data_IF_542848663813
#
_entry.id   IF_542848663813
#
_cell.length_a   1.000
_cell.length_b   1.000
_cell.length_c   1.000
_cell.angle_alpha   90.00
_cell.angle_beta   90.00
_cell.angle_gamma   90.00
#
_symmetry.space_group_name_H-M   'P 1'
#
loop_
_entity.id
_entity.type
_entity.pdbx_description
1 polymer ?
#
# COMPACT_ATOMS: atom_id res chain seq x y z
N UNK A 1 -12.04 -9.52 17.31
CA UNK A 1 -12.52 -8.34 16.40
C UNK A 1 -13.57 -9.22 15.24
N UNK A 2 -14.13 -8.04 15.26
CA UNK A 2 -15.56 -8.37 14.78
C UNK A 2 -14.58 -8.55 12.90
N UNK A 3 -15.54 -9.05 12.18
CA UNK A 3 -14.73 -9.04 10.58
C UNK A 3 -14.96 -7.75 9.78
N UNK A 4 -16.92 -7.10 10.15
CA UNK A 4 -16.63 -6.44 9.51
C UNK A 4 -16.10 -4.83 10.38
N UNK A 5 -15.76 -4.98 11.27
CA UNK A 5 -14.85 -3.91 11.96
C UNK A 5 -13.31 -3.83 11.25
N UNK A 6 -12.81 -5.00 11.07
CA UNK A 6 -11.43 -5.40 10.33
C UNK A 6 -11.81 -4.57 8.83
N UNK A 7 -12.63 -5.41 8.24
CA UNK A 7 -12.99 -4.90 6.73
C UNK A 7 -12.86 -3.40 6.54
N UNK A 8 -13.61 -2.53 7.96
CA UNK A 8 -13.32 -1.42 7.60
C UNK A 8 -12.05 -0.51 7.83
N UNK A 9 -10.84 -1.02 8.97
CA UNK A 9 -10.01 -0.98 9.42
C UNK A 9 -9.08 -0.96 7.84
N UNK A 10 -9.42 -2.54 6.79
CA UNK A 10 -8.43 -2.21 5.53
C UNK A 10 -9.04 -1.45 4.62
N UNK A 11 -10.28 -1.02 4.52
CA UNK A 11 -10.98 -0.05 3.94
C UNK A 11 -9.92 1.16 3.65
N UNK A 12 -10.35 1.60 5.24
CA UNK A 12 -9.54 2.76 5.40
C UNK A 12 -7.70 3.44 4.98
N UNK A 13 -7.09 2.03 5.15
CA UNK A 13 -5.64 2.00 5.09
C UNK A 13 -5.56 2.37 3.51
N UNK A 14 -6.27 0.99 2.74
CA UNK A 14 -6.46 1.06 1.36
C UNK A 14 -6.76 2.34 0.92
N UNK A 15 -7.17 3.21 0.96
CA UNK A 15 -8.04 4.63 0.80
C UNK A 15 -6.87 5.41 1.10
N UNK A 16 -6.30 5.62 2.21
CA UNK A 16 -5.53 6.49 2.97
C UNK A 16 -3.76 6.21 1.48
N UNK A 17 -3.60 4.79 1.36
CA UNK A 17 -2.70 4.87 0.63
C UNK A 17 -2.95 5.18 -0.91
N UNK A 18 -4.09 4.94 -1.47
CA UNK A 18 -4.58 5.67 -2.68
C UNK A 18 -4.54 6.95 -3.12
N UNK A 19 -4.93 7.59 -1.74
CA UNK A 19 -4.78 9.15 -1.46
C UNK A 19 -3.79 9.46 -2.12
N UNK A 20 -2.58 9.40 -1.77
CA UNK A 20 -0.96 9.12 -1.55
C UNK A 20 -1.05 8.94 -2.88
N UNK A 21 -0.90 7.48 -3.53
CA UNK A 21 -1.10 7.64 -4.92
C UNK A 21 -1.24 8.43 -5.64
N UNK A 22 -2.58 9.44 -5.53
CA UNK A 22 -3.22 10.06 -6.46
C UNK A 22 -2.42 11.33 -6.02
N UNK A 23 -1.82 11.76 -5.20
CA UNK A 23 -1.59 13.39 -5.17
C UNK A 23 -0.09 13.00 -5.95
N UNK A 24 0.57 12.05 -5.61
CA UNK A 24 1.63 11.94 -6.67
C UNK A 24 1.41 11.55 -7.99
N UNK A 25 0.57 11.36 -8.58
CA UNK A 25 -0.06 11.32 -9.84
C UNK A 25 -0.02 12.00 -10.80
N UNK A 26 -1.19 13.82 -9.38
CA UNK A 26 -1.20 14.86 -10.09
C UNK A 26 -0.12 15.75 -9.62
N UNK A 27 0.95 15.05 -9.60
CA UNK A 27 2.31 16.26 -9.33
C UNK A 27 2.52 17.35 -8.51
N UNK A 28 1.55 16.57 -7.59
CA UNK A 28 1.65 17.59 -6.04
C UNK A 28 3.16 17.59 -5.02
N UNK A 29 3.66 18.48 -4.97
CA UNK A 29 4.98 18.60 -4.56
C UNK A 29 5.06 17.42 -2.98
N UNK A 30 5.08 16.47 -2.93
CA UNK A 30 4.57 15.33 -2.37
C UNK A 30 6.25 14.54 -2.13
N UNK A 31 6.79 14.33 -1.00
CA UNK A 31 7.68 13.32 -0.71
C UNK A 31 7.22 11.69 -0.45
N UNK A 32 7.01 11.18 -1.78
CA UNK A 32 6.30 10.00 -2.10
C UNK A 32 6.79 9.00 -1.26
N UNK A 33 8.02 8.94 -0.46
CA UNK A 33 8.88 7.50 0.10
C UNK A 33 8.11 8.31 1.34
N UNK A 34 8.58 9.72 1.89
CA UNK A 34 8.43 9.72 3.14
C UNK A 34 7.16 9.28 3.80
N UNK A 35 6.11 9.51 2.46
CA UNK A 35 4.41 9.66 2.72
C UNK A 35 4.22 8.17 3.18
N UNK A 36 4.71 7.35 1.88
CA UNK A 36 4.53 5.77 2.21
C UNK A 36 5.66 5.03 4.02
N UNK A 37 6.71 6.00 4.07
CA UNK A 37 7.13 5.04 5.06
C UNK A 37 6.12 5.64 6.42
N UNK A 38 5.63 7.24 6.70
CA UNK A 38 4.56 7.22 7.41
C UNK A 38 3.39 6.73 7.44
N UNK A 39 2.69 6.32 6.27
CA UNK A 39 1.87 5.43 6.71
C UNK A 39 1.68 4.35 6.52
N UNK A 40 3.39 3.24 6.38
CA UNK A 40 3.27 2.17 7.22
C UNK A 40 4.13 2.31 8.10
N UNK A 41 4.48 2.67 8.58
CA UNK A 41 4.50 2.92 10.54
C UNK A 41 3.55 3.08 11.05
N UNK A 42 2.33 3.85 10.75
CA UNK A 42 1.42 4.43 11.35
C UNK A 42 0.33 3.14 11.60
N UNK A 43 0.30 2.50 10.27
CA UNK A 43 -0.61 1.12 9.99
C UNK A 43 0.00 -0.05 11.04
N UNK A 44 1.32 0.01 10.88
CA UNK A 44 2.14 -1.18 11.90
C UNK A 44 2.11 -1.07 13.12
N UNK A 45 1.71 0.63 13.89
CA UNK A 45 1.52 0.85 15.22
C UNK A 45 0.19 0.20 15.65
N UNK A 46 -1.05 0.40 14.36
CA UNK A 46 -2.11 0.17 14.87
C UNK A 46 -2.31 -1.59 14.82
N UNK A 47 -1.45 -2.04 13.62
CA UNK A 47 -2.04 -3.85 13.54
C UNK A 47 -1.03 -3.99 15.39
N UNK A 48 0.17 -3.63 15.84
CA UNK A 48 0.50 -3.80 17.09
C UNK A 48 -0.44 -4.06 18.44
N UNK A 49 -1.40 -3.01 18.47
CA UNK A 49 -2.51 -2.27 19.28
C UNK A 49 -3.72 -3.50 18.76
N UNK A 50 -3.61 -4.16 17.74
CA UNK A 50 -4.75 -5.06 17.52
C UNK A 50 -4.50 -6.19 17.71
N UNK A 51 -3.06 -6.91 18.27
CA UNK A 51 -2.68 -8.35 18.38
C UNK A 51 -2.89 -9.30 17.00
N UNK A 52 -3.08 -10.37 17.33
CA UNK A 52 -3.03 -11.07 16.17
C UNK A 52 -4.23 -10.97 15.17
N UNK A 53 -5.61 -10.01 15.08
CA UNK A 53 -5.68 -9.61 14.28
C UNK A 53 -4.93 -8.12 13.43
N UNK A 54 -4.30 -7.75 13.88
CA UNK A 54 -3.18 -6.85 13.42
C UNK A 54 -2.42 -8.06 12.12
N UNK A 55 -1.93 -8.42 12.32
CA UNK A 55 -1.19 -9.19 11.25
C UNK A 55 -1.76 -9.04 10.28
N UNK A 56 -3.11 -9.99 10.36
CA UNK A 56 -4.32 -10.43 9.33
C UNK A 56 -4.37 -8.72 8.57
N UNK A 57 -4.73 -7.22 9.23
CA UNK A 57 -5.17 -6.13 8.73
C UNK A 57 -3.94 -5.70 7.65
N UNK A 58 -2.76 -6.12 8.03
CA UNK A 58 -1.38 -5.73 7.28
C UNK A 58 -1.59 -6.95 6.01
N UNK A 59 -1.75 -8.18 6.17
CA UNK A 59 -1.41 -8.63 5.40
C UNK A 59 -2.99 -8.40 4.36
N UNK A 60 -4.41 -7.99 4.56
CA UNK A 60 -5.05 -7.72 3.77
C UNK A 60 -5.15 -6.33 3.27
N UNK A 61 -4.46 -5.39 3.25
CA UNK A 61 -3.95 -3.92 3.16
C UNK A 61 -3.23 -4.48 2.00
N UNK A 62 -1.72 -5.00 2.24
CA UNK A 62 -1.34 -5.49 1.58
C UNK A 62 -1.69 -6.01 0.00
N UNK A 63 -2.58 -7.34 0.16
CA UNK A 63 -3.08 -7.87 -0.52
C UNK A 63 -4.38 -7.10 -1.61
N UNK A 64 -5.05 -5.97 -1.20
CA UNK A 64 -5.67 -4.98 -1.86
C UNK A 64 -5.19 -4.49 -3.07
N UNK A 65 -3.41 -3.83 -1.86
CA UNK A 65 -2.64 -2.94 -2.96
C UNK A 65 -2.46 -3.39 -4.46
N UNK A 66 -1.41 -4.92 -3.73
CA UNK A 66 -1.18 -5.44 -5.19
C UNK A 66 -1.62 -5.97 -5.88
N UNK A 67 -2.98 -6.34 -5.60
CA UNK A 67 -4.08 -6.90 -6.40
C UNK A 67 -4.54 -5.32 -7.27
N UNK A 68 -4.40 -4.07 -6.76
CA UNK A 68 -4.66 -2.74 -7.50
C UNK A 68 -3.86 -2.43 -8.42
N UNK A 69 -2.51 -2.89 -7.67
CA UNK A 69 -1.29 -2.54 -8.79
C UNK A 69 -1.77 -3.36 -9.96
N UNK A 70 -1.46 -4.10 -9.52
CA UNK A 70 -1.80 -5.54 -10.99
C UNK A 70 -2.85 -4.69 -11.99
N UNK A 71 -4.13 -4.66 -11.45
CA UNK A 71 -5.13 -4.35 -12.44
C UNK A 71 -4.77 -3.16 -13.15
N UNK A 72 -3.91 -1.81 -12.42
CA UNK A 72 -3.77 -0.55 -13.10
C UNK A 72 -2.56 -0.85 -14.07
N UNK A 73 -1.84 -1.82 -13.87
CA UNK A 73 -0.62 -2.38 -14.85
C UNK A 73 -1.28 -2.56 -16.60
N UNK A 74 -2.74 -3.65 -16.16
CA UNK A 74 -2.92 -4.32 -17.17
C UNK A 74 -3.94 -2.97 -17.70
N UNK A 75 -4.07 -2.02 -17.37
CA UNK A 75 -4.33 -0.84 -18.10
C UNK A 75 -4.15 0.10 -18.31
N UNK A 76 -2.73 -0.04 -18.38
CA UNK A 76 -1.65 0.60 -18.46
C UNK A 76 -0.90 0.17 -19.40
N UNK A 77 -1.54 -0.26 -20.24
CA UNK A 77 -0.28 -1.05 -21.20
C UNK A 77 0.65 0.08 -21.69
N UNK A 78 1.72 -0.23 -21.88
CA UNK A 78 2.27 0.65 -22.59
C UNK A 78 2.42 1.06 -23.82
N UNK A 79 1.79 2.63 -24.13
CA UNK A 79 1.54 3.14 -25.35
C UNK A 79 2.89 3.06 -25.91
N UNK A 80 2.84 3.00 -27.56
CA UNK A 80 4.98 3.15 -27.73
C UNK A 80 5.09 4.65 -27.88
N UNK A 81 4.20 5.39 -28.19
CA UNK A 81 4.52 6.97 -27.94
C UNK A 81 4.97 7.64 -26.67
N UNK A 82 4.60 7.22 -25.10
CA UNK A 82 4.98 7.30 -24.14
C UNK A 82 6.29 6.66 -23.42
N UNK A 83 7.45 7.40 -23.74
CA UNK A 83 8.64 7.10 -23.28
C UNK A 83 8.63 8.28 -22.09
N UNK A 84 7.83 7.53 -20.83
CA UNK A 84 7.99 7.97 -19.66
C UNK A 84 9.39 7.59 -19.17
N UNK A 85 10.09 8.79 -18.40
CA UNK A 85 11.30 8.17 -18.37
C UNK A 85 11.76 8.26 -16.91
N UNK A 86 10.23 8.54 -16.04
CA UNK A 86 10.33 8.31 -14.23
C UNK A 86 10.27 6.69 -13.83
N UNK A 87 11.23 6.82 -12.92
CA UNK A 87 11.61 5.62 -12.16
C UNK A 87 10.00 4.81 -11.42
N UNK A 88 9.30 5.95 -11.40
CA UNK A 88 7.50 5.68 -10.87
C UNK A 88 6.61 6.49 -11.99
N UNK A 89 6.37 5.40 -13.17
CA UNK A 89 6.09 6.04 -14.79
C UNK A 89 4.05 6.48 -14.30
N UNK A 90 3.64 5.44 -13.13
CA UNK A 90 2.02 5.26 -13.00
C UNK A 90 1.50 4.44 -12.00
N UNK A 91 0.13 4.53 -11.93
CA UNK A 91 -0.24 4.58 -10.91
C UNK A 91 0.12 2.62 -10.48
N UNK A 92 0.22 1.96 -11.36
CA UNK A 92 0.89 0.73 -10.72
C UNK A 92 2.28 0.61 -10.12
N UNK A 93 3.03 1.63 -10.08
CA UNK A 93 4.19 1.45 -10.23
C UNK A 93 4.38 1.93 -8.63
N UNK A 94 3.41 2.84 -8.48
CA UNK A 94 3.03 3.75 -7.01
C UNK A 94 2.61 2.39 -5.72
N UNK A 95 1.46 2.49 -6.37
CA UNK A 95 1.01 0.89 -5.75
C UNK A 95 1.74 -0.17 -5.12
N UNK A 96 2.67 -0.43 -6.08
CA UNK A 96 3.43 -1.52 -6.12
C UNK A 96 4.39 -1.15 -4.94
N UNK A 97 5.00 0.15 -5.00
CA UNK A 97 5.80 0.57 -3.86
C UNK A 97 5.15 0.27 -2.56
N UNK A 98 3.94 0.63 -2.58
CA UNK A 98 3.05 0.69 -1.01
C UNK A 98 3.30 -0.53 -0.87
N UNK A 99 2.91 -1.92 -1.78
CA UNK A 99 2.40 -3.21 -1.38
C UNK A 99 3.53 -3.79 -0.61
N UNK A 100 4.89 -3.82 -1.69
CA UNK A 100 5.68 -3.62 -1.23
C UNK A 100 6.39 -3.01 0.45
N UNK A 101 5.78 -2.05 0.80
CA UNK A 101 6.57 -1.67 1.83
C UNK A 101 5.67 -2.15 2.86
N UNK A 102 4.03 -2.77 2.89
CA UNK A 102 3.27 -3.44 3.65
C UNK A 102 3.67 -4.80 3.83
N UNK A 103 4.58 -5.11 2.74
CA UNK A 103 4.95 -6.54 2.78
C UNK A 103 5.88 -6.68 3.75
N UNK A 104 7.02 -5.48 4.09
CA UNK A 104 7.91 -5.45 5.15
C UNK A 104 7.38 -5.19 6.43
N UNK A 105 6.38 -4.64 6.27
CA UNK A 105 5.89 -4.71 7.62
C UNK A 105 4.76 -5.32 8.47
N UNK A 106 4.23 -6.61 7.46
CA UNK A 106 3.97 -8.01 7.31
C UNK A 106 4.79 -8.88 7.80
N UNK A 107 6.17 -8.97 7.36
CA UNK A 107 7.81 -9.79 8.41
C UNK A 107 7.72 -9.46 9.48
N UNK A 108 7.53 -8.18 9.44
CA UNK A 108 8.04 -7.37 11.29
C UNK A 108 7.54 -7.85 11.80
N UNK A 109 5.86 -7.83 11.87
CA UNK A 109 5.24 -7.85 13.25
C UNK A 109 5.07 -9.79 12.72
N UNK A 110 5.34 -10.55 11.77
CA UNK A 110 5.26 -12.37 12.12
C UNK A 110 6.27 -12.67 13.30
N UNK A 111 5.56 -13.79 14.46
CA UNK A 111 6.58 -13.86 15.20
C UNK A 111 7.63 -14.78 14.51
N UNK A 112 8.87 -13.90 15.48
CA UNK A 112 10.34 -15.33 14.94
C UNK A 112 9.90 -16.18 15.28
N UNK A 113 10.00 -16.88 14.30
CA UNK A 113 10.38 -18.66 14.19
C UNK A 113 11.40 -18.96 15.45
N UNK A 114 10.97 -19.65 16.70
CA UNK A 114 12.11 -20.39 17.71
C UNK A 114 12.63 -21.25 17.28
#
# INVERSE_FOLDING_TARGET
MDAAVLGGLVDQWVWRCQMVVTEFQLGRPIDFRGEVETLVAAAEKQARLLQGDGLVLLVKVEDRLATSAHMARRRDLPRPDRVDQTNLSGRADALHVLAAAFSGAVDRLKPVAA
#
